data_IF_708821732510
#
_entry.id   IF_708821732510
#
_cell.length_a   1.000
_cell.length_b   1.000
_cell.length_c   1.000
_cell.angle_alpha   90.00
_cell.angle_beta   90.00
_cell.angle_gamma   90.00
#
_symmetry.space_group_name_H-M   'P 1'
#
loop_
_entity.id
_entity.type
_entity.pdbx_description
1 polymer ?
#
# COMPACT_ATOMS: atom_id res chain seq x y z
N UNK A 1 66.10 -31.84 -14.57
CA UNK A 1 65.22 -30.65 -14.09
C UNK A 1 64.03 -30.79 -14.40
N UNK A 2 63.09 -31.25 -12.92
CA UNK A 2 61.08 -32.14 -12.71
C UNK A 2 61.28 -30.08 -12.19
N UNK A 3 60.36 -29.58 -13.55
CA UNK A 3 59.98 -28.68 -13.44
C UNK A 3 58.36 -28.55 -12.64
N UNK A 4 58.41 -27.84 -11.26
CA UNK A 4 57.53 -28.05 -10.33
C UNK A 4 56.18 -27.04 -11.34
N UNK A 5 55.03 -28.32 -11.88
CA UNK A 5 53.67 -27.88 -11.81
C UNK A 5 53.03 -27.21 -10.71
N UNK A 6 53.44 -25.82 -10.49
CA UNK A 6 52.25 -25.52 -9.39
C UNK A 6 51.08 -25.29 -10.11
N UNK A 7 50.35 -26.29 -9.99
CA UNK A 7 48.85 -26.43 -10.39
C UNK A 7 48.09 -25.19 -9.74
N UNK A 8 47.23 -24.15 -9.61
CA UNK A 8 47.00 -23.43 -9.28
C UNK A 8 45.48 -23.36 -8.28
N UNK A 9 45.55 -23.95 -7.05
CA UNK A 9 44.57 -24.30 -6.34
C UNK A 9 43.59 -23.62 -7.35
N UNK A 10 42.31 -24.49 -7.62
CA UNK A 10 41.08 -24.10 -8.42
C UNK A 10 40.20 -23.56 -7.33
N UNK A 11 40.20 -23.33 -6.20
CA UNK A 11 39.13 -22.91 -5.34
C UNK A 11 39.69 -21.80 -4.89
N UNK A 12 38.89 -20.36 -4.34
CA UNK A 12 39.20 -19.28 -4.05
C UNK A 12 40.17 -18.99 -2.71
N UNK A 13 41.24 -18.53 -2.40
CA UNK A 13 41.93 -18.60 -1.29
C UNK A 13 41.06 -18.03 -0.26
N UNK A 14 39.59 -17.30 -0.50
CA UNK A 14 39.55 -16.89 0.97
C UNK A 14 38.67 -17.60 1.77
N UNK A 15 39.08 -17.91 2.71
CA UNK A 15 38.96 -18.78 4.00
C UNK A 15 37.10 -19.04 4.13
N UNK A 16 36.67 -20.14 3.89
CA UNK A 16 35.17 -20.33 3.92
C UNK A 16 34.74 -20.79 2.83
N UNK A 17 35.64 -19.78 1.42
CA UNK A 17 34.49 -19.84 0.34
C UNK A 17 34.99 -21.32 -0.86
N UNK A 18 33.75 -21.63 -1.45
CA UNK A 18 34.09 -23.26 -2.06
C UNK A 18 33.49 -22.18 -3.58
N UNK A 19 33.76 -21.14 -3.45
CA UNK A 19 33.79 -20.77 -5.16
C UNK A 19 35.40 -21.12 -6.03
N UNK A 20 34.86 -21.46 -7.40
CA UNK A 20 36.12 -21.51 -8.23
C UNK A 20 36.79 -20.57 -8.25
N UNK A 21 38.34 -20.69 -8.19
CA UNK A 21 39.46 -19.57 -8.65
C UNK A 21 39.33 -18.36 -9.93
N UNK A 22 38.13 -17.93 -11.15
CA UNK A 22 38.00 -18.03 -12.22
C UNK A 22 39.48 -16.96 -12.09
N UNK A 23 39.88 -16.12 -11.36
CA UNK A 23 41.19 -15.24 -11.29
C UNK A 23 42.23 -16.20 -10.96
N UNK A 24 42.91 -16.68 -11.85
CA UNK A 24 44.21 -17.75 -11.77
C UNK A 24 45.26 -17.14 -11.03
N UNK A 25 45.70 -15.64 -11.63
CA UNK A 25 46.87 -14.85 -11.21
C UNK A 25 46.48 -14.61 -9.58
N UNK A 26 45.58 -13.92 -9.44
CA UNK A 26 44.83 -13.86 -8.11
C UNK A 26 44.50 -14.60 -6.71
N UNK A 27 44.14 -16.12 -7.62
CA UNK A 27 43.42 -16.96 -6.58
C UNK A 27 42.33 -16.44 -5.75
N UNK A 28 41.41 -15.57 -6.98
CA UNK A 28 40.58 -14.89 -5.92
C UNK A 28 38.72 -15.80 -7.25
N UNK A 29 37.81 -15.89 -6.56
CA UNK A 29 36.76 -15.88 -7.28
C UNK A 29 36.10 -14.69 -7.46
N UNK A 30 35.29 -14.65 -8.95
CA UNK A 30 34.90 -13.20 -9.73
C UNK A 30 34.33 -12.73 -8.57
N UNK A 31 33.47 -13.13 -7.51
CA UNK A 31 32.84 -12.48 -6.31
C UNK A 31 34.10 -11.83 -5.59
N UNK A 32 35.06 -12.35 -5.27
CA UNK A 32 36.20 -11.41 -4.44
C UNK A 32 37.39 -11.12 -4.80
N UNK A 33 37.35 -11.03 -6.16
CA UNK A 33 38.84 -10.58 -6.78
C UNK A 33 37.52 -9.17 -7.06
N UNK A 34 36.27 -8.93 -7.77
CA UNK A 34 35.63 -7.74 -7.31
C UNK A 34 35.46 -6.85 -6.43
N UNK A 35 35.12 -7.50 -4.89
CA UNK A 35 35.11 -6.94 -3.65
C UNK A 35 36.78 -6.31 -3.75
N UNK A 36 37.48 -7.06 -3.47
CA UNK A 36 39.25 -6.65 -3.55
C UNK A 36 40.02 -5.98 -4.76
N UNK A 37 39.15 -5.67 -5.61
CA UNK A 37 39.63 -4.22 -6.80
C UNK A 37 38.61 -3.03 -6.09
N UNK A 38 37.45 -3.45 -5.70
CA UNK A 38 36.87 -2.21 -5.71
C UNK A 38 37.07 -1.82 -4.19
N UNK A 39 36.93 -2.61 -3.10
CA UNK A 39 37.07 -2.53 -1.60
C UNK A 39 38.83 -2.42 -1.16
N UNK A 40 39.18 -2.85 -1.57
CA UNK A 40 40.33 -3.01 -1.10
C UNK A 40 40.46 -4.33 -0.24
N UNK A 41 39.20 -5.21 0.40
CA UNK A 41 38.85 -6.34 0.90
C UNK A 41 38.25 -7.33 0.29
N UNK A 42 38.45 -8.81 0.53
CA UNK A 42 37.39 -9.69 -0.46
C UNK A 42 36.12 -9.87 0.71
N UNK A 43 36.11 -9.27 1.85
CA UNK A 43 34.96 -9.09 3.02
C UNK A 43 34.00 -8.63 2.25
N UNK A 44 32.82 -8.93 2.48
CA UNK A 44 31.49 -7.94 2.22
C UNK A 44 31.72 -6.87 3.29
N UNK A 45 31.98 -5.76 2.21
CA UNK A 45 31.97 -4.84 3.10
C UNK A 45 30.04 -4.76 4.02
N UNK A 46 29.57 -4.43 4.65
CA UNK A 46 28.64 -3.72 5.30
C UNK A 46 28.49 -2.45 5.34
N UNK A 47 27.90 -2.57 4.26
CA UNK A 47 27.13 -1.13 3.67
C UNK A 47 25.49 -1.07 4.50
N UNK A 48 25.99 -0.59 5.70
CA UNK A 48 24.97 -0.70 6.98
C UNK A 48 25.15 1.00 6.76
N UNK A 49 24.00 1.38 5.84
CA UNK A 49 23.53 3.18 5.64
C UNK A 49 23.31 3.28 7.63
N UNK A 50 23.64 3.99 8.52
CA UNK A 50 22.66 4.28 9.68
C UNK A 50 22.12 4.71 9.84
N UNK A 51 21.16 5.07 10.51
CA UNK A 51 19.66 6.23 10.26
C UNK A 51 18.42 5.62 9.43
N UNK A 52 17.90 6.68 9.22
CA UNK A 52 17.02 6.72 8.37
C UNK A 52 16.93 6.75 6.87
N UNK A 53 16.65 6.11 6.17
CA UNK A 53 16.79 6.34 4.63
C UNK A 53 15.14 6.47 3.68
N UNK A 54 15.31 7.19 2.98
CA UNK A 54 14.12 7.28 1.93
C UNK A 54 13.55 6.17 1.37
N UNK A 55 12.31 5.65 1.15
CA UNK A 55 11.60 4.60 0.28
C UNK A 55 11.17 5.47 -1.11
N UNK A 56 10.92 4.65 -1.67
CA UNK A 56 10.54 5.52 -3.42
C UNK A 56 9.52 5.48 -3.19
N UNK A 57 8.38 5.10 -2.29
CA UNK A 57 6.94 5.98 -1.99
C UNK A 57 6.79 6.74 -1.02
N UNK A 58 7.42 7.19 -0.78
CA UNK A 58 7.92 8.23 0.13
C UNK A 58 7.50 8.53 1.74
N UNK A 59 8.09 6.72 2.49
CA UNK A 59 7.92 6.41 3.36
C UNK A 59 9.54 6.63 3.81
N UNK A 60 9.83 6.96 5.49
CA UNK A 60 10.83 6.40 6.24
C UNK A 60 11.19 5.03 6.55
N UNK A 61 12.39 4.78 6.58
CA UNK A 61 12.53 3.59 6.85
C UNK A 61 13.67 3.36 8.11
N UNK A 62 13.81 2.91 9.36
CA UNK A 62 14.67 2.80 10.28
C UNK A 62 15.62 1.65 10.24
N UNK A 63 16.68 1.81 10.44
CA UNK A 63 17.59 0.58 10.75
C UNK A 63 17.08 -0.33 12.11
N UNK A 64 17.04 -1.14 12.07
CA UNK A 64 16.17 -1.86 13.11
C UNK A 64 16.61 -3.27 13.01
N UNK A 65 17.45 -4.20 13.03
CA UNK A 65 17.56 -5.14 13.34
C UNK A 65 17.05 -6.42 13.91
N UNK A 66 16.33 -6.34 15.15
CA UNK A 66 16.24 -6.87 15.77
C UNK A 66 14.58 -6.19 16.64
N UNK A 67 14.08 -5.79 15.89
CA UNK A 67 12.68 -5.15 15.88
C UNK A 67 11.53 -6.23 15.41
N UNK A 68 10.41 -6.47 16.44
CA UNK A 68 10.04 -7.01 16.18
C UNK A 68 8.98 -7.38 14.70
N UNK A 69 8.67 -6.03 14.42
CA UNK A 69 8.18 -5.94 12.92
C UNK A 69 9.06 -6.04 11.69
N UNK A 70 10.24 -6.25 12.24
CA UNK A 70 11.29 -6.74 11.49
C UNK A 70 10.96 -8.31 10.00
N UNK A 71 10.83 -7.96 8.63
CA UNK A 71 11.00 -9.10 8.19
C UNK A 71 12.22 -9.37 7.68
N UNK A 72 12.38 -10.99 7.69
CA UNK A 72 13.71 -11.66 7.66
C UNK A 72 14.61 -11.12 6.24
N UNK A 73 14.14 -10.68 5.01
CA UNK A 73 15.31 -10.02 4.10
C UNK A 73 15.50 -8.97 4.65
N UNK A 74 15.26 -8.08 5.59
CA UNK A 74 15.77 -6.76 5.34
C UNK A 74 15.89 -6.47 7.41
N UNK A 75 16.85 -5.41 7.31
CA UNK A 75 17.27 -5.13 8.85
C UNK A 75 16.19 -3.61 8.94
N UNK A 76 15.68 -3.46 8.50
CA UNK A 76 14.52 -2.05 8.51
C UNK A 76 13.71 -2.17 8.49
N UNK A 77 12.74 -1.36 8.66
CA UNK A 77 10.77 -1.49 9.72
C UNK A 77 10.83 0.25 8.77
N UNK A 78 9.92 0.49 8.58
CA UNK A 78 9.20 1.45 8.47
C UNK A 78 9.00 2.24 9.70
N UNK A 79 9.36 3.49 8.95
CA UNK A 79 9.71 4.10 10.71
C UNK A 79 8.49 4.62 11.80
N UNK A 80 7.42 4.83 10.80
CA UNK A 80 5.80 5.56 11.47
C UNK A 80 5.28 3.72 11.93
N UNK A 81 5.55 2.55 11.87
CA UNK A 81 5.61 1.22 12.83
C UNK A 81 6.43 1.20 13.44
N UNK A 82 7.34 1.61 13.73
CA UNK A 82 8.39 1.73 14.62
C UNK A 82 8.14 2.65 15.98
N UNK A 83 7.76 3.86 15.33
CA UNK A 83 7.37 5.14 16.32
C UNK A 83 6.16 4.77 16.96
N UNK A 84 5.12 3.85 15.88
CA UNK A 84 3.51 3.85 17.00
C UNK A 84 3.81 2.23 18.24
N UNK A 85 4.90 1.42 17.09
CA UNK A 85 5.39 -0.04 18.55
C UNK A 85 6.07 0.88 19.66
N UNK A 86 6.71 1.55 19.54
CA UNK A 86 7.42 2.10 20.99
C UNK A 86 6.25 2.84 21.30
N UNK A 87 4.94 3.34 20.68
CA UNK A 87 4.02 4.26 21.47
C UNK A 87 3.02 3.28 22.61
N UNK A 88 2.75 1.84 21.11
CA UNK A 88 1.80 1.80 21.51
C UNK A 88 1.80 0.23 22.10
N UNK A 89 2.92 -0.35 21.61
CA UNK A 89 3.54 -1.74 22.03
C UNK A 89 2.64 -3.07 20.79
N UNK A 90 2.92 -4.13 21.34
CA UNK A 90 2.26 -5.32 20.44
C UNK A 90 0.53 -5.11 20.05
N UNK A 91 -0.49 -4.35 20.85
CA UNK A 91 -1.69 -4.46 20.86
C UNK A 91 -2.50 -5.42 21.54
N UNK A 92 -4.39 -5.79 21.24
CA UNK A 92 -4.21 -5.18 20.37
C UNK A 92 -4.59 -3.44 20.29
N UNK A 93 -5.20 -3.30 19.00
CA UNK A 93 -5.47 -2.12 18.73
C UNK A 93 -7.06 -1.90 18.09
N UNK A 94 -7.34 -0.23 18.50
CA UNK A 94 -8.81 0.11 18.42
C UNK A 94 -8.57 0.85 16.76
N UNK A 95 -9.41 0.34 15.99
CA UNK A 95 -9.23 1.46 14.63
C UNK A 95 -10.18 2.69 15.04
N UNK A 96 -8.77 4.15 14.68
CA UNK A 96 -9.39 5.30 15.03
C UNK A 96 -10.75 5.41 14.34
N UNK A 97 -10.97 5.39 13.12
CA UNK A 97 -11.91 5.35 12.25
C UNK A 97 -13.43 4.56 12.81
N UNK A 98 -13.83 3.59 13.09
CA UNK A 98 -14.61 2.83 13.18
C UNK A 98 -15.14 1.35 14.46
N UNK A 99 -13.35 2.37 15.30
CA UNK A 99 -13.22 0.88 16.86
C UNK A 99 -13.66 -0.57 16.74
N UNK A 100 -13.43 -0.74 15.13
CA UNK A 100 -13.11 -2.25 15.34
C UNK A 100 -11.80 -2.65 15.74
N UNK A 101 -11.63 -3.71 16.05
CA UNK A 101 -10.40 -4.49 16.92
C UNK A 101 -9.39 -4.50 15.49
N UNK A 102 -8.32 -4.15 15.50
CA UNK A 102 -7.46 -4.70 15.18
C UNK A 102 -5.90 -4.95 15.32
N UNK A 103 -5.20 -5.78 14.90
CA UNK A 103 -3.82 -6.37 14.98
C UNK A 103 -2.13 -5.84 14.16
N UNK A 104 -1.49 -6.03 14.47
CA UNK A 104 -0.21 -5.83 13.50
C UNK A 104 -0.37 -5.97 12.18
N UNK A 105 -1.49 -7.91 12.24
CA UNK A 105 -1.64 -8.50 10.70
C UNK A 105 -2.76 -8.30 9.87
N UNK A 106 -3.19 -6.84 10.35
CA UNK A 106 -4.64 -6.73 9.68
C UNK A 106 -4.71 -5.17 9.81
N UNK A 107 -3.89 -4.37 10.69
CA UNK A 107 -3.86 -2.99 11.01
C UNK A 107 -3.08 -2.40 9.92
N UNK A 108 -3.59 -0.97 9.41
CA UNK A 108 -2.33 -0.05 8.88
C UNK A 108 -1.84 0.84 9.92
N UNK A 109 -0.80 1.66 9.90
CA UNK A 109 -0.29 2.63 10.77
C UNK A 109 -0.87 3.50 9.85
N UNK A 110 -1.86 4.56 10.31
CA UNK A 110 -2.40 5.74 9.69
C UNK A 110 -2.27 7.09 9.62
N UNK A 111 -1.73 7.84 9.11
CA UNK A 111 -1.14 9.33 8.69
C UNK A 111 -2.50 10.35 9.15
N UNK A 112 -2.74 10.85 10.15
CA UNK A 112 -3.91 11.53 10.08
C UNK A 112 -3.89 13.07 8.94
N UNK A 113 -2.66 13.46 9.35
CA UNK A 113 -2.43 14.91 8.02
C UNK A 113 -1.88 13.93 6.86
N UNK A 114 -2.18 12.97 6.60
CA UNK A 114 -1.85 12.19 4.79
C UNK A 114 -0.64 12.56 4.59
N UNK A 115 0.41 12.82 5.56
CA UNK A 115 1.93 13.21 5.22
C UNK A 115 2.83 12.51 5.72
N UNK A 116 3.21 11.19 4.64
CA UNK A 116 4.11 10.15 5.10
C UNK A 116 5.40 10.60 5.35
N UNK A 117 5.98 11.70 5.68
CA UNK A 117 7.13 11.79 6.26
C UNK A 117 7.16 12.32 7.43
N UNK A 118 6.00 12.43 7.82
CA UNK A 118 5.31 13.10 9.59
C UNK A 118 5.04 12.16 10.44
N UNK A 119 6.02 11.58 11.10
CA UNK A 119 5.90 10.55 11.70
C UNK A 119 5.99 10.59 13.22
N UNK A 120 5.23 12.08 13.80
CA UNK A 120 5.46 12.43 15.01
C UNK A 120 3.82 11.32 15.52
N UNK A 121 4.21 11.13 16.89
CA UNK A 121 3.29 9.74 17.39
C UNK A 121 1.72 10.42 17.65
N UNK A 122 1.79 11.62 18.10
CA UNK A 122 0.34 12.19 17.45
C UNK A 122 -0.30 11.82 16.31
N UNK A 123 0.22 12.13 15.30
CA UNK A 123 0.13 11.75 13.75
C UNK A 123 -0.59 10.73 13.37
N UNK A 124 0.06 9.59 14.51
CA UNK A 124 0.07 8.20 13.95
C UNK A 124 -1.13 7.32 14.60
N UNK A 125 -2.05 6.63 13.77
CA UNK A 125 -3.32 5.77 14.36
C UNK A 125 -3.53 4.42 13.65
N UNK A 126 -3.78 3.37 14.60
CA UNK A 126 -4.21 2.18 13.93
C UNK A 126 -5.43 2.45 13.14
N UNK A 127 -5.48 1.80 12.10
CA UNK A 127 -6.49 2.12 10.96
C UNK A 127 -7.19 0.71 10.56
N UNK A 128 -8.03 0.20 10.42
CA UNK A 128 -8.43 -1.09 9.49
C UNK A 128 -8.22 -0.95 8.18
N UNK A 129 -7.83 -2.36 7.55
CA UNK A 129 -7.85 -2.42 6.03
C UNK A 129 -8.87 -1.46 4.99
N UNK A 130 -10.09 -1.79 5.42
CA UNK A 130 -11.14 -0.84 5.32
C UNK A 130 -11.25 0.72 5.25
N UNK A 131 -10.72 1.28 6.74
CA UNK A 131 -10.80 2.62 6.26
C UNK A 131 -9.60 3.13 6.03
N UNK A 132 -8.47 2.73 6.36
CA UNK A 132 -7.30 3.49 5.58
C UNK A 132 -7.34 4.00 4.42
N UNK A 133 -7.82 2.88 3.00
CA UNK A 133 -7.78 2.93 1.48
C UNK A 133 -9.15 4.05 1.58
N UNK A 134 -9.95 3.94 2.56
CA UNK A 134 -11.54 4.57 1.86
C UNK A 134 -11.17 5.93 2.14
N UNK A 135 -10.30 6.69 3.18
CA UNK A 135 -9.71 8.08 3.27
C UNK A 135 -8.60 8.76 2.01
N UNK A 136 -8.50 7.64 1.03
CA UNK A 136 -7.48 7.80 -0.42
C UNK A 136 -8.47 7.45 -1.61
N UNK A 137 -9.96 7.44 -1.20
CA UNK A 137 -10.80 7.03 -2.89
C UNK A 137 -10.97 8.02 -3.54
N UNK A 138 -11.26 8.94 -2.98
CA UNK A 138 -11.13 10.37 -4.19
C UNK A 138 -10.24 10.98 -4.30
N UNK A 139 -8.89 10.82 -4.07
CA UNK A 139 -7.57 11.15 -4.60
C UNK A 139 -7.16 10.39 -5.77
N UNK A 140 -7.46 8.81 -5.47
CA UNK A 140 -7.34 7.88 -6.60
C UNK A 140 -8.64 8.14 -7.51
N UNK A 141 -9.87 8.33 -7.55
CA UNK A 141 -11.07 8.29 -8.36
C UNK A 141 -10.86 9.57 -9.22
N UNK A 142 -10.48 10.71 -8.62
CA UNK A 142 -9.49 12.24 -9.36
C UNK A 142 -8.54 11.40 -9.91
N UNK A 143 -7.58 11.24 -9.38
CA UNK A 143 -6.40 10.95 -10.40
C UNK A 143 -6.70 10.06 -11.83
N UNK A 144 -7.96 8.71 -11.59
CA UNK A 144 -8.48 8.24 -12.64
C UNK A 144 -9.33 8.83 -13.68
N UNK A 145 -10.21 9.51 -13.50
CA UNK A 145 -10.92 10.81 -13.82
C UNK A 145 -9.94 11.61 -14.92
N UNK A 146 -8.51 12.24 -14.58
CA UNK A 146 -7.94 13.24 -14.84
C UNK A 146 -6.88 12.61 -16.09
N UNK A 147 -6.36 11.26 -15.76
CA UNK A 147 -6.00 10.30 -16.58
C UNK A 147 -6.10 9.38 -17.61
N UNK A 148 -7.94 9.60 -17.82
CA UNK A 148 -8.69 8.97 -18.56
C UNK A 148 -8.26 9.10 -19.85
N UNK A 149 -8.49 8.17 -20.81
CA UNK A 149 -8.06 8.24 -22.42
C UNK A 149 -9.46 8.22 -22.76
N UNK A 150 -9.80 8.23 -22.01
CA UNK A 150 -11.48 8.30 -22.39
C UNK A 150 -12.32 9.69 -22.38
N UNK A 151 -11.79 10.24 -22.55
CA UNK A 151 -12.27 12.05 -22.34
C UNK A 151 -12.74 13.05 -23.65
N UNK A 152 -13.75 13.07 -23.35
CA UNK A 152 -14.43 13.88 -24.66
C UNK A 152 -15.68 15.43 -24.27
N UNK A 153 -14.73 16.30 -25.47
CA UNK A 153 -15.57 17.45 -25.26
C UNK A 153 -16.51 17.70 -26.12
N UNK A 154 -17.88 17.89 -25.29
CA UNK A 154 -19.27 18.33 -26.33
C UNK A 154 -19.52 19.14 -25.50
N UNK A 155 -20.43 19.91 -26.15
CA UNK A 155 -21.48 21.10 -25.65
C UNK A 155 -20.25 21.90 -24.30
N UNK A 156 -19.58 22.55 -24.68
CA UNK A 156 -18.43 23.39 -24.08
C UNK A 156 -17.57 22.72 -22.66
N UNK A 157 -18.30 20.92 -22.70
CA UNK A 157 -17.43 20.42 -21.28
C UNK A 157 -16.71 19.47 -21.44
N UNK A 158 -15.51 19.25 -20.68
CA UNK A 158 -14.65 18.20 -20.88
C UNK A 158 -14.59 16.95 -20.09
N UNK A 159 -15.58 15.53 -20.22
CA UNK A 159 -15.20 15.08 -18.93
C UNK A 159 -15.04 13.46 -19.15
N UNK A 160 -14.46 12.67 -18.35
CA UNK A 160 -14.37 11.29 -18.79
C UNK A 160 -16.02 10.38 -19.15
N UNK A 161 -15.80 9.53 -19.82
CA UNK A 161 -17.16 8.54 -20.03
C UNK A 161 -17.97 8.16 -19.06
N UNK A 162 -17.67 7.84 -17.80
CA UNK A 162 -18.28 7.42 -16.89
C UNK A 162 -19.06 9.29 -16.51
N UNK A 163 -18.21 10.23 -16.43
CA UNK A 163 -18.98 11.39 -16.03
C UNK A 163 -20.31 11.81 -16.74
N UNK A 164 -19.65 11.81 -18.17
CA UNK A 164 -20.92 12.07 -19.39
C UNK A 164 -21.79 11.35 -18.96
N UNK A 165 -21.89 9.23 -18.67
CA UNK A 165 -23.41 8.71 -18.45
C UNK A 165 -23.83 9.24 -17.28
N UNK A 166 -23.38 9.82 -16.24
CA UNK A 166 -23.85 10.31 -15.00
C UNK A 166 -24.83 11.22 -14.91
N UNK A 167 -23.94 12.51 -16.34
CA UNK A 167 -24.27 13.79 -16.25
C UNK A 167 -25.62 14.03 -17.55
N UNK A 168 -25.81 12.77 -18.40
CA UNK A 168 -27.17 12.32 -19.68
C UNK A 168 -27.59 11.72 -18.67
N UNK A 169 -27.72 11.21 -17.35
CA UNK A 169 -28.74 9.70 -16.99
C UNK A 169 -28.36 8.61 -18.24
N UNK A 170 -27.81 7.89 -18.77
CA UNK A 170 -27.47 7.58 -20.13
C UNK A 170 -26.25 6.30 -19.17
N UNK A 171 -26.80 5.03 -19.33
CA UNK A 171 -26.23 3.54 -19.73
C UNK A 171 -24.95 4.17 -20.30
N UNK A 172 -23.81 3.39 -19.78
CA UNK A 172 -22.39 3.61 -20.27
C UNK A 172 -22.27 3.37 -21.60
N UNK A 173 -23.03 1.96 -21.50
CA UNK A 173 -23.17 0.97 -22.99
C UNK A 173 -23.86 1.79 -24.03
N UNK A 174 -24.69 2.51 -23.42
CA UNK A 174 -25.65 3.47 -25.02
C UNK A 174 -24.50 4.58 -25.63
N UNK A 175 -24.08 5.29 -24.25
CA UNK A 175 -22.56 6.17 -24.85
C UNK A 175 -21.89 5.02 -25.98
N UNK A 176 -21.46 4.33 -25.50
CA UNK A 176 -20.40 3.63 -25.86
C UNK A 176 -20.93 2.78 -27.65
N UNK A 177 -22.04 2.71 -27.64
CA UNK A 177 -23.15 1.96 -28.64
C UNK A 177 -22.72 3.64 -29.48
N UNK A 178 -23.14 4.93 -29.26
CA UNK A 178 -23.34 5.98 -30.07
C UNK A 178 -21.78 6.18 -30.67
N UNK A 179 -20.62 5.91 -29.57
CA UNK A 179 -19.17 6.42 -29.94
C UNK A 179 -19.16 5.06 -31.74
N UNK A 180 -19.19 4.10 -30.86
CA UNK A 180 -19.15 2.64 -32.35
C UNK A 180 -19.91 2.82 -33.84
N UNK A 181 -21.16 3.41 -33.18
CA UNK A 181 -21.57 3.61 -34.37
C UNK A 181 -21.48 4.94 -35.32
N UNK A 182 -20.74 5.80 -34.93
CA UNK A 182 -20.16 6.89 -35.68
C UNK A 182 -20.51 7.91 -35.23
N UNK A 183 -21.37 7.87 -34.88
CA UNK A 183 -22.41 9.48 -34.11
C UNK A 183 -21.29 10.14 -34.20
N UNK A 184 -21.93 12.09 -34.23
CA UNK A 184 -21.24 13.26 -33.87
C UNK A 184 -20.78 13.35 -32.68
N UNK A 185 -20.17 13.73 -32.20
CA UNK A 185 -19.12 14.08 -30.77
C UNK A 185 -20.55 14.84 -30.15
N UNK A 186 -21.34 16.04 -30.20
CA UNK A 186 -22.32 16.60 -29.61
C UNK A 186 -23.41 15.70 -29.62
N UNK A 187 -23.44 14.75 -30.50
CA UNK A 187 -24.89 13.83 -30.53
C UNK A 187 -24.47 12.55 -29.70
N UNK A 188 -23.27 11.64 -29.54
CA UNK A 188 -23.35 11.21 -28.49
C UNK A 188 -23.15 11.69 -27.12
N UNK A 189 -23.03 12.57 -27.06
CA UNK A 189 -22.98 13.23 -25.28
C UNK A 189 -24.27 14.02 -25.37
N UNK A 190 -25.32 14.04 -26.08
CA UNK A 190 -26.51 14.63 -25.86
C UNK A 190 -27.55 13.92 -25.03
N UNK A 191 -28.37 14.19 -24.36
CA UNK A 191 -29.45 13.79 -23.73
C UNK A 191 -30.51 12.40 -24.60
N UNK A 192 -30.68 11.54 -23.79
CA UNK A 192 -32.52 11.05 -24.51
C UNK A 192 -33.18 11.49 -25.37
N UNK A 193 -32.75 11.38 -26.86
CA UNK A 193 -33.58 11.86 -28.11
C UNK A 193 -35.11 10.84 -27.76
N UNK A 194 -36.07 11.15 -27.55
CA UNK A 194 -37.50 10.10 -27.74
C UNK A 194 -37.54 9.07 -26.20
N UNK A 195 -39.06 8.34 -26.21
CA UNK A 195 -39.17 7.31 -25.27
C UNK A 195 -38.82 6.31 -25.09
N UNK A 196 -37.96 5.72 -26.75
CA UNK A 196 -37.40 4.47 -26.90
C UNK A 196 -36.41 4.20 -25.64
N UNK A 197 -36.51 3.36 -24.78
CA UNK A 197 -35.19 2.74 -24.43
C UNK A 197 -35.92 1.87 -22.93
N UNK A 198 -34.91 0.46 -22.71
CA UNK A 198 -35.47 -0.12 -21.77
C UNK A 198 -35.79 0.91 -20.64
N UNK A 199 -37.08 0.57 -19.72
CA UNK A 199 -37.33 1.48 -18.35
C UNK A 199 -35.99 1.58 -17.65
N UNK A 200 -35.35 2.50 -17.40
CA UNK A 200 -34.58 2.51 -16.19
C UNK A 200 -35.52 2.09 -15.17
N UNK A 201 -34.66 1.01 -13.97
CA UNK A 201 -35.36 0.73 -12.77
C UNK A 201 -35.26 1.72 -12.01
N UNK A 202 -36.44 2.67 -11.61
CA UNK A 202 -36.51 3.70 -10.89
C UNK A 202 -35.67 3.04 -9.34
N UNK A 203 -34.65 3.93 -8.98
CA UNK A 203 -34.28 3.32 -7.20
C UNK A 203 -35.38 3.23 -6.74
N UNK A 204 -36.23 2.79 -6.23
CA UNK A 204 -36.44 2.82 -4.93
C UNK A 204 -35.74 3.84 -3.69
N UNK A 205 -36.80 4.90 -3.83
CA UNK A 205 -36.20 5.83 -2.53
C UNK A 205 -36.25 4.68 -1.17
N UNK A 206 -35.80 4.03 -0.56
CA UNK A 206 -35.70 3.21 0.69
C UNK A 206 -36.39 4.16 1.53
N UNK A 207 -37.72 4.18 2.11
CA UNK A 207 -38.55 5.36 2.92
C UNK A 207 -37.39 5.14 4.58
N UNK A 208 -37.24 6.37 5.00
CA UNK A 208 -36.06 6.18 6.35
C UNK A 208 -37.28 5.69 7.75
N UNK A 209 -36.77 3.87 7.62
CA UNK A 209 -37.40 3.63 8.85
C UNK A 209 -36.70 4.22 10.02
N UNK A 210 -37.66 4.77 11.07
CA UNK A 210 -37.35 5.39 12.12
C UNK A 210 -36.13 4.12 13.00
N UNK A 211 -35.25 4.95 13.31
CA UNK A 211 -34.55 4.53 14.55
C UNK A 211 -34.68 4.49 15.72
N UNK A 212 -35.48 3.44 16.76
CA UNK A 212 -35.96 3.76 17.73
C UNK A 212 -34.85 4.07 18.55
N UNK A 213 -35.45 4.62 19.98
CA UNK A 213 -34.01 6.06 20.43
C UNK A 213 -33.22 4.76 21.34
N UNK A 214 -32.11 4.80 21.32
CA UNK A 214 -31.42 3.92 22.31
C UNK A 214 -31.36 4.68 23.77
N UNK A 215 -32.12 4.30 24.43
CA UNK A 215 -32.27 4.46 25.80
C UNK A 215 -31.31 3.47 26.32
N UNK A 216 -30.36 4.02 27.25
CA UNK A 216 -29.10 4.20 27.90
C UNK A 216 -29.77 3.54 29.52
N UNK A 217 -29.52 2.45 29.79
CA UNK A 217 -29.90 2.37 31.45
C UNK A 217 -29.09 0.72 31.66
N UNK A 218 -27.69 1.08 32.09
CA UNK A 218 -27.13 -0.19 32.41
C UNK A 218 -26.84 0.02 34.32
N UNK A 219 -28.17 -0.86 34.85
CA UNK A 219 -28.29 -0.92 36.03
C UNK A 219 -27.08 -1.40 36.94
N UNK A 220 -26.33 -1.21 37.02
CA UNK A 220 -25.05 -1.25 37.71
C UNK A 220 -25.60 -1.65 39.71
N UNK A 221 -26.38 -2.90 39.57
CA UNK A 221 -26.42 -3.29 40.94
C UNK A 221 -27.11 -4.56 40.90
N UNK A 222 -25.70 -5.77 41.93
CA UNK A 222 -26.78 -6.76 42.43
C UNK A 222 -26.36 -8.20 41.47
N UNK A 223 -25.09 -8.51 41.66
CA UNK A 223 -24.34 -10.00 42.26
C UNK A 223 -23.44 -10.14 43.10
N UNK A 224 -23.78 -9.96 44.73
CA UNK A 224 -23.63 -10.68 45.24
C UNK A 224 -24.65 -11.50 45.96
N UNK A 225 -23.95 -12.33 46.90
CA UNK A 225 -25.15 -13.70 48.07
C UNK A 225 -25.31 -14.87 46.45
N UNK A 226 -24.61 -15.75 46.84
CA UNK A 226 -25.17 -16.99 47.38
C UNK A 226 -25.69 -18.07 46.83
N UNK A 227 -25.80 -19.30 47.01
CA UNK A 227 -24.77 -20.30 47.48
C UNK A 227 -25.01 -21.84 46.72
N UNK A 228 -24.17 -22.90 46.84
CA UNK A 228 -24.48 -24.31 47.22
C UNK A 228 -25.25 -24.99 46.04
N UNK A 229 -23.93 -25.84 45.82
CA UNK A 229 -23.81 -27.14 45.69
C UNK A 229 -22.67 -27.74 44.73
#
# INVERSE_FOLDING_TARGET
METIQNQPDDNCRVTGCSGAANRKGAGLCEKHYMRQRRHGSTDKALVLRPGLIDHSHGYKLAHAPDHPLRRASSNRVYEHRVVYHAEHGDGPFLCHWCSMMVTWDDMHVDHLNDTKDDNSPDNLVASCAVCNPKRGFDKMAATHRLRSERRYTAHGKTMCLIEWARYLNLSRNAIEYRLSAGWKIDDVFSPRKGRSGPASRRHQEVGTAARPPVGYEIDSHQMRTEMVR
#
